data_IF_424321532840
#
_entry.id   IF_424321532840
#
_cell.length_a   1.000
_cell.length_b   1.000
_cell.length_c   1.000
_cell.angle_alpha   90.00
_cell.angle_beta   90.00
_cell.angle_gamma   90.00
#
_symmetry.space_group_name_H-M   'P 1'
#
loop_
_entity.id
_entity.type
_entity.pdbx_description
1 polymer ?
#
# COMPACT_ATOMS: atom_id res chain seq x y z
N UNK A 1 14.91 -10.33 14.64
CA UNK A 1 14.21 -10.21 13.54
C UNK A 1 14.41 -9.31 12.49
N UNK A 2 14.51 -9.71 11.34
CA UNK A 2 15.60 -8.76 10.32
C UNK A 2 14.64 -9.19 9.10
N UNK A 3 13.91 -7.94 8.91
CA UNK A 3 12.93 -7.41 7.61
C UNK A 3 13.44 -6.50 7.12
N UNK A 4 12.70 -6.81 5.63
CA UNK A 4 13.57 -5.42 4.81
C UNK A 4 11.92 -4.79 4.30
N UNK A 5 11.84 -3.49 3.78
CA UNK A 5 10.68 -3.31 2.97
C UNK A 5 11.27 -2.28 1.92
N UNK A 6 10.61 -2.25 0.73
CA UNK A 6 10.82 -1.38 -0.40
C UNK A 6 9.36 -0.69 -0.90
N UNK A 7 9.57 0.30 -1.00
CA UNK A 7 8.89 1.56 -1.42
C UNK A 7 9.11 2.07 -2.63
N UNK A 8 8.16 2.02 -3.17
CA UNK A 8 8.38 2.93 -4.53
C UNK A 8 6.76 4.04 -4.95
N UNK A 9 7.55 5.08 -5.37
CA UNK A 9 5.96 5.98 -5.52
C UNK A 9 6.49 6.87 -6.83
N UNK A 10 5.80 7.13 -6.98
CA UNK A 10 6.01 8.48 -8.55
C UNK A 10 4.36 9.45 -8.94
N UNK A 11 5.05 10.87 -8.76
CA UNK A 11 4.20 11.44 -8.98
C UNK A 11 4.45 11.82 -10.74
N UNK A 12 3.05 11.38 -11.18
CA UNK A 12 2.48 11.68 -12.67
C UNK A 12 1.48 12.89 -12.37
N UNK A 13 2.08 14.10 -13.22
CA UNK A 13 1.48 15.02 -13.71
C UNK A 13 0.46 14.90 -15.09
N UNK A 14 -0.71 14.80 -15.00
CA UNK A 14 -1.78 14.41 -15.66
C UNK A 14 -1.83 16.47 -16.26
N UNK A 15 -1.75 16.86 -15.04
CA UNK A 15 -2.52 18.84 -15.40
C UNK A 15 -1.44 19.74 -14.53
N UNK A 16 -1.84 20.44 -14.49
CA UNK A 16 -0.80 21.66 -13.32
C UNK A 16 -1.92 21.70 -12.42
N UNK A 17 -2.50 20.76 -12.14
CA UNK A 17 -3.35 20.63 -10.76
C UNK A 17 -4.12 18.72 -11.20
N UNK A 18 -3.60 18.18 -11.45
CA UNK A 18 -4.76 16.88 -11.49
C UNK A 18 -3.20 15.85 -11.73
N UNK A 19 -2.86 15.36 -9.77
CA UNK A 19 -1.79 14.23 -10.14
C UNK A 19 -2.56 13.01 -9.72
N UNK A 20 -1.59 12.01 -10.46
CA UNK A 20 -2.07 10.55 -10.01
C UNK A 20 -0.49 10.33 -9.48
N UNK A 21 -0.46 9.73 -8.36
CA UNK A 21 0.43 9.00 -7.58
C UNK A 21 0.02 7.47 -7.56
N UNK A 22 0.64 6.70 -8.18
CA UNK A 22 0.82 5.35 -8.46
C UNK A 22 2.41 5.17 -6.97
N UNK A 23 1.54 4.03 -6.11
CA UNK A 23 2.63 3.44 -4.83
C UNK A 23 2.97 2.02 -5.48
N UNK A 24 3.80 1.32 -4.72
CA UNK A 24 4.16 0.19 -5.09
C UNK A 24 5.35 -0.39 -3.58
N UNK A 25 4.69 -1.13 -2.68
CA UNK A 25 5.64 -1.25 -1.62
C UNK A 25 5.32 -3.33 -1.59
N UNK A 26 6.49 -3.41 -0.84
CA UNK A 26 6.80 -5.01 -0.99
C UNK A 26 7.69 -4.90 0.60
N UNK A 27 7.15 -6.36 1.32
CA UNK A 27 7.61 -6.76 2.76
C UNK A 27 8.31 -7.83 2.70
N UNK A 28 9.35 -7.91 2.72
CA UNK A 28 10.17 -9.18 3.01
C UNK A 28 11.02 -9.64 4.21
N UNK A 29 11.04 -10.45 5.08
CA UNK A 29 11.52 -10.95 6.29
C UNK A 29 12.38 -12.51 5.75
N UNK A 30 13.70 -12.47 6.33
CA UNK A 30 14.63 -12.96 6.25
C UNK A 30 14.37 -14.46 6.88
N UNK A 31 13.24 -14.32 8.44
CA UNK A 31 13.20 -15.19 8.92
C UNK A 31 11.77 -15.18 9.53
N UNK A 32 11.48 -16.58 9.42
CA UNK A 32 10.11 -17.00 10.33
C UNK A 32 9.87 -16.11 11.28
N UNK A 33 8.72 -15.16 11.68
CA UNK A 33 8.12 -14.48 12.89
C UNK A 33 7.02 -15.18 13.38
N UNK A 34 6.60 -16.41 13.80
CA UNK A 34 5.42 -17.06 13.97
C UNK A 34 4.68 -16.24 15.09
N UNK A 35 4.94 -15.17 15.95
CA UNK A 35 4.35 -14.59 16.67
C UNK A 35 3.87 -13.62 16.09
N UNK A 36 4.08 -13.26 14.51
CA UNK A 36 3.27 -12.50 14.07
C UNK A 36 2.58 -12.52 12.69
N UNK A 37 2.60 -14.16 12.73
CA UNK A 37 2.05 -14.72 11.34
C UNK A 37 2.75 -14.00 10.19
N UNK A 38 3.96 -13.85 10.40
CA UNK A 38 5.06 -13.27 8.98
C UNK A 38 5.86 -14.59 8.89
N UNK A 39 5.82 -15.34 7.46
CA UNK A 39 6.34 -16.25 7.31
C UNK A 39 7.91 -15.48 6.27
N UNK A 40 9.15 -16.64 6.33
CA UNK A 40 10.37 -16.29 5.33
C UNK A 40 10.26 -15.92 3.89
N UNK A 41 10.57 -15.12 3.54
CA UNK A 41 10.69 -14.54 2.25
C UNK A 41 10.10 -13.13 1.88
N UNK A 42 9.17 -13.01 0.70
CA UNK A 42 7.88 -11.82 0.30
C UNK A 42 7.01 -12.16 0.73
N UNK A 43 6.95 -11.26 2.06
CA UNK A 43 5.54 -11.94 3.07
C UNK A 43 4.70 -10.98 2.48
N UNK A 44 4.58 -9.63 1.33
CA UNK A 44 3.36 -8.96 1.39
C UNK A 44 3.72 -7.88 -0.11
N UNK A 45 2.72 -7.23 -0.63
CA UNK A 45 2.83 -6.95 -2.16
C UNK A 45 1.56 -5.77 -1.68
N UNK A 46 1.49 -4.27 -1.69
CA UNK A 46 0.92 -3.84 -1.53
C UNK A 46 1.22 -2.92 -2.96
N UNK A 47 -0.17 -2.52 -3.70
CA UNK A 47 -0.09 -1.67 -4.97
C UNK A 47 -1.19 -0.37 -4.84
N UNK A 48 -0.85 0.56 -5.05
CA UNK A 48 -1.76 1.32 -4.77
C UNK A 48 -1.27 2.53 -5.64
N UNK A 49 -2.86 3.06 -6.06
CA UNK A 49 -2.85 4.34 -7.10
C UNK A 49 -3.69 5.84 -5.84
N UNK A 50 -2.84 6.63 -5.98
CA UNK A 50 -4.03 8.22 -5.60
C UNK A 50 -3.96 9.14 -6.74
N UNK A 51 -5.30 9.48 -6.75
CA UNK A 51 -5.30 10.62 -7.84
C UNK A 51 -5.37 12.17 -7.03
N UNK A 52 -4.76 12.96 -7.20
CA UNK A 52 -5.15 14.36 -6.00
C UNK A 52 -5.46 15.48 -7.28
N UNK A 53 -6.19 16.29 -6.65
CA UNK A 53 -7.12 17.77 -7.69
C UNK A 53 -6.94 18.86 -6.84
N UNK A 54 -5.91 19.82 -7.21
CA UNK A 54 -5.48 20.83 -6.14
C UNK A 54 -6.32 21.95 -7.08
N UNK A 55 -7.87 22.51 -6.17
CA UNK A 55 -8.76 22.86 -6.37
C UNK A 55 -7.91 24.68 -6.13
N UNK A 56 -7.40 24.26 -5.69
CA UNK A 56 -6.37 25.81 -4.56
C UNK A 56 -4.96 25.13 -3.93
N UNK A 57 -4.07 25.66 -3.80
CA UNK A 57 -2.69 25.30 -3.50
C UNK A 57 -3.29 24.67 -1.77
N UNK A 58 -4.05 25.16 -1.41
CA UNK A 58 -4.20 25.24 0.37
C UNK A 58 -6.04 23.76 0.26
N UNK A 59 -6.36 23.57 -0.70
CA UNK A 59 -7.17 22.83 -0.80
C UNK A 59 -7.19 21.56 -2.32
N UNK A 60 -6.38 20.86 -1.56
CA UNK A 60 -6.69 19.29 -2.39
C UNK A 60 -7.42 17.92 -1.99
N UNK A 61 -8.67 17.88 -2.48
CA UNK A 61 -9.41 16.32 -2.63
C UNK A 61 -8.13 15.52 -3.60
N UNK A 62 -8.64 14.39 -2.55
CA UNK A 62 -8.00 13.31 -3.21
C UNK A 62 -9.17 12.13 -3.42
N UNK A 63 -8.70 11.38 -4.13
CA UNK A 63 -9.55 9.53 -3.97
C UNK A 63 -8.42 8.28 -4.23
N UNK A 64 -8.14 7.09 -3.93
CA UNK A 64 -7.26 6.24 -3.65
C UNK A 64 -7.89 5.26 -3.68
N UNK A 65 -7.07 4.23 -4.53
CA UNK A 65 -7.19 2.61 -4.46
C UNK A 65 -6.00 2.23 -3.93
N UNK A 66 -5.91 0.98 -3.08
CA UNK A 66 -4.95 0.04 -2.52
C UNK A 66 -5.38 -1.60 -2.43
N UNK A 67 -4.81 -2.32 -3.34
CA UNK A 67 -4.56 -3.11 -3.30
C UNK A 67 -3.16 -4.16 -2.42
N UNK A 68 -4.01 -4.90 -1.62
CA UNK A 68 -3.22 -5.36 -0.98
C UNK A 68 -2.66 -7.23 -1.12
N UNK A 69 -1.93 -7.80 -0.76
CA UNK A 69 -1.56 -9.09 -1.15
C UNK A 69 -0.61 -9.70 -0.07
N UNK A 70 -1.37 -10.89 0.80
CA UNK A 70 -0.23 -11.53 1.77
C UNK A 70 0.46 -12.87 0.33
N UNK A 71 1.76 -13.35 0.69
CA UNK A 71 2.41 -14.20 -0.79
C UNK A 71 3.64 -14.70 0.28
N UNK A 72 4.33 -15.61 -0.15
CA UNK A 72 4.87 -16.96 0.37
C UNK A 72 4.05 -17.97 1.67
N UNK A 73 4.78 -17.78 3.02
CA UNK A 73 4.69 -18.72 3.79
C UNK A 73 3.73 -17.24 4.68
N UNK A 74 3.45 -16.34 4.53
CA UNK A 74 2.99 -15.11 5.23
C UNK A 74 1.42 -15.27 5.04
N UNK A 75 1.08 -15.83 3.16
CA UNK A 75 -0.08 -16.09 2.80
C UNK A 75 -0.99 -17.90 3.52
N UNK A 76 0.01 -18.68 3.77
CA UNK A 76 -0.25 -19.89 4.43
C UNK A 76 -0.83 -19.82 5.73
N UNK A 77 0.26 -18.96 6.43
CA UNK A 77 -0.17 -18.39 8.27
C UNK A 77 -1.48 -17.49 7.83
N UNK A 78 -1.96 -16.79 7.09
CA UNK A 78 -3.41 -16.08 6.95
C UNK A 78 -3.88 -16.98 6.48
N UNK A 79 -4.23 -17.61 5.61
CA UNK A 79 -4.97 -19.02 5.56
C UNK A 79 -5.40 -20.15 6.55
N UNK A 80 -4.83 -20.23 6.95
CA UNK A 80 -4.51 -21.08 8.24
C UNK A 80 -5.74 -20.68 9.64
N UNK A 81 -5.12 -18.84 9.51
CA UNK A 81 -6.17 -18.07 10.22
C UNK A 81 -7.09 -18.04 9.99
N UNK A 82 -8.05 -18.31 8.66
CA UNK A 82 -9.07 -17.92 8.38
C UNK A 82 -9.37 -16.65 7.79
N UNK A 83 -8.04 -15.91 7.49
CA UNK A 83 -8.18 -14.86 6.99
C UNK A 83 -8.27 -14.71 4.96
N UNK A 84 -8.64 -13.57 5.09
CA UNK A 84 -7.86 -13.17 3.15
C UNK A 84 -6.93 -13.13 2.93
N UNK A 85 -6.01 -13.26 2.06
CA UNK A 85 -4.52 -13.09 1.72
C UNK A 85 -4.70 -12.05 0.56
N UNK A 86 -5.52 -11.46 0.11
CA UNK A 86 -6.07 -10.38 -0.66
C UNK A 86 -7.03 -9.26 -0.28
N UNK A 87 -6.76 -7.92 -0.05
CA UNK A 87 -8.01 -6.96 0.04
C UNK A 87 -7.79 -5.57 -0.93
N UNK A 88 -8.67 -5.31 -1.03
CA UNK A 88 -8.85 -3.96 -1.66
C UNK A 88 -9.64 -3.04 -0.79
N UNK A 89 -8.89 -1.42 -0.92
CA UNK A 89 -9.18 -0.52 -0.02
C UNK A 89 -9.72 0.43 -1.21
N UNK A 90 -10.40 1.07 -0.89
CA UNK A 90 -11.06 2.65 -1.46
C UNK A 90 -11.46 3.41 0.06
N UNK A 91 -10.43 4.41 -1.12
CA UNK A 91 -10.06 5.61 0.53
C UNK A 91 -10.51 7.07 -0.66
N UNK A 92 -11.26 8.24 0.10
CA UNK A 92 -11.50 9.04 -0.61
C UNK A 92 -11.36 10.37 0.99
N UNK A 93 -10.68 11.71 0.71
CA UNK A 93 -10.34 12.95 1.38
C UNK A 93 -9.80 13.71 0.46
N UNK A 94 -9.89 15.18 1.69
CA UNK A 94 -9.58 16.17 1.50
C UNK A 94 -8.21 16.82 2.17
N UNK A 95 -7.24 17.01 1.44
CA UNK A 95 -6.13 17.77 2.04
C UNK A 95 -6.12 19.38 2.13
N UNK A 96 -6.05 19.36 3.22
CA UNK A 96 -6.29 21.06 3.47
C UNK A 96 -5.55 21.92 4.44
N UNK A 97 -4.83 23.12 4.77
CA UNK A 97 -4.00 24.41 5.39
C UNK A 97 -4.39 25.49 5.24
N UNK A 98 -4.09 26.27 6.31
CA UNK A 98 -4.32 27.45 6.34
C UNK A 98 -3.19 28.36 7.01
#
# INVERSE_FOLDING_TARGET
DVSARLEASYDLLFTQRLILEPDLEMGFALQDVPEWGVGSGLGDLELGARLRYELRRELAPYVGVSWDRRLGETADFVRAAGGDVSEATLVAGIRAWW
#
